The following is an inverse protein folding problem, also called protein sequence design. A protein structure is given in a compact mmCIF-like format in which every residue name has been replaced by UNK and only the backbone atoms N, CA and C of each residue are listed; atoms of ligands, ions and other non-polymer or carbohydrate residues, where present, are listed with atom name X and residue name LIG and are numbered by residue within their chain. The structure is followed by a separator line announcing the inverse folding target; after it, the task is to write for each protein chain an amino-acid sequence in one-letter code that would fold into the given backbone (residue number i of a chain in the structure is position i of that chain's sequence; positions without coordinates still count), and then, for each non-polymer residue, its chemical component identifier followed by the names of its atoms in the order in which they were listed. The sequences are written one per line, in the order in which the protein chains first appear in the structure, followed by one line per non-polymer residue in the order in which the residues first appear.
data_IF_839193823459
#
_entry.id   IF_839193823459
#
_cell.length_a   1.000
_cell.length_b   1.000
_cell.length_c   1.000
_cell.angle_alpha   90.00
_cell.angle_beta   90.00
_cell.angle_gamma   90.00
#
_symmetry.space_group_name_H-M   'P 1'
#
loop_
_entity.id
_entity.type
_entity.pdbx_description
1 polymer ?
#
# COMPACT_ATOMS: atom_id res chain seq x y z
N UNK A 1 -2.15 -8.39 -40.72
CA UNK A 1 -2.01 -7.07 -41.34
C UNK A 1 -2.14 -6.46 -39.61
N UNK A 2 -1.75 -6.10 -38.27
CA UNK A 2 -2.33 -6.13 -36.94
C UNK A 2 -1.23 -6.31 -35.47
N UNK A 3 -0.59 -6.89 -36.12
CA UNK A 3 0.82 -7.64 -34.78
C UNK A 3 1.59 -6.29 -34.11
N UNK A 4 2.31 -5.46 -35.17
CA UNK A 4 2.87 -4.69 -34.71
C UNK A 4 2.39 -3.38 -34.05
N UNK A 5 0.91 -2.97 -34.16
CA UNK A 5 0.78 -1.85 -33.45
C UNK A 5 -0.48 -2.42 -31.82
N UNK A 6 -0.76 -3.54 -32.04
CA UNK A 6 -0.98 -4.22 -31.14
C UNK A 6 0.01 -4.59 -30.10
N UNK A 7 1.45 -4.96 -30.32
CA UNK A 7 2.69 -5.21 -29.61
C UNK A 7 2.95 -3.93 -29.06
N UNK A 8 3.26 -2.80 -29.42
CA UNK A 8 3.72 -1.40 -29.14
C UNK A 8 2.48 -0.87 -27.67
N UNK A 9 1.57 -0.60 -28.34
CA UNK A 9 0.50 -0.72 -27.29
C UNK A 9 0.55 -1.26 -25.75
N UNK A 10 0.58 -2.91 -25.64
CA UNK A 10 0.71 -3.53 -25.01
C UNK A 10 2.59 -3.11 -24.22
N UNK A 11 3.21 -2.76 -25.18
CA UNK A 11 4.36 -2.67 -24.20
C UNK A 11 4.53 -1.30 -23.39
N UNK A 12 3.53 -0.15 -24.10
CA UNK A 12 3.08 1.34 -23.36
C UNK A 12 2.66 1.03 -22.35
N UNK A 13 1.45 0.61 -22.42
CA UNK A 13 0.72 -0.33 -20.82
C UNK A 13 1.55 -1.03 -20.14
N UNK A 14 1.99 -1.39 -20.26
CA UNK A 14 3.06 -2.03 -19.40
C UNK A 14 4.04 -1.16 -18.71
N UNK A 15 5.07 -0.58 -19.62
CA UNK A 15 5.87 0.98 -18.99
C UNK A 15 4.56 1.86 -18.43
N UNK A 16 4.08 2.13 -18.42
CA UNK A 16 2.40 3.08 -17.88
C UNK A 16 2.54 2.54 -16.69
N UNK A 17 1.64 1.10 -16.74
CA UNK A 17 1.47 0.33 -15.12
C UNK A 17 3.16 0.00 -14.77
N UNK A 18 4.03 -0.19 -14.97
CA UNK A 18 5.66 -0.15 -14.25
C UNK A 18 5.62 1.56 -13.70
N UNK A 19 5.62 2.57 -14.37
CA UNK A 19 6.08 4.09 -14.11
C UNK A 19 5.09 4.53 -12.83
N UNK A 20 3.67 3.98 -13.28
CA UNK A 20 2.40 3.80 -12.04
C UNK A 20 2.56 3.28 -10.53
N UNK A 21 3.34 2.18 -10.80
CA UNK A 21 3.30 1.69 -9.55
C UNK A 21 4.59 1.84 -8.93
N UNK A 22 5.93 2.27 -9.44
CA UNK A 22 7.19 2.98 -9.07
C UNK A 22 7.01 3.44 -7.95
N UNK A 23 5.83 4.04 -7.02
CA UNK A 23 5.86 4.46 -5.93
C UNK A 23 5.42 3.47 -4.75
N UNK A 24 4.70 3.17 -4.86
CA UNK A 24 4.20 1.46 -4.90
C UNK A 24 5.26 0.71 -4.10
N UNK A 25 5.90 0.23 -5.27
CA UNK A 25 7.35 0.00 -5.05
C UNK A 25 8.43 0.23 -4.36
N UNK A 26 8.36 1.42 -4.63
CA UNK A 26 9.40 2.00 -3.31
C UNK A 26 9.14 1.90 -1.83
N UNK A 27 7.86 1.86 -1.88
CA UNK A 27 7.12 1.94 -0.25
C UNK A 27 7.78 1.02 0.29
N UNK A 28 6.93 -0.01 -0.72
CA UNK A 28 6.82 -1.59 -0.30
C UNK A 28 8.60 -2.11 -0.06
N UNK A 29 9.19 -1.51 -0.43
CA UNK A 29 11.05 -1.92 -0.38
C UNK A 29 11.39 -1.28 0.82
N UNK A 30 11.19 0.41 1.39
CA UNK A 30 10.88 0.65 2.89
C UNK A 30 10.62 -0.26 3.68
N UNK A 31 9.47 -0.20 3.09
CA UNK A 31 8.18 -0.98 4.24
C UNK A 31 8.94 -2.26 4.46
N UNK A 32 10.02 -2.99 3.51
CA UNK A 32 10.16 -4.33 3.90
C UNK A 32 12.10 -3.74 4.81
N UNK A 33 12.24 -2.73 4.49
CA UNK A 33 13.64 -2.69 5.25
C UNK A 33 13.37 -2.39 6.59
N UNK A 34 12.14 -1.59 6.91
CA UNK A 34 12.42 -1.09 8.19
C UNK A 34 10.68 -1.71 8.72
N UNK A 35 10.98 -2.68 8.28
CA UNK A 35 9.63 -3.61 9.11
C UNK A 35 8.36 -2.99 9.33
N UNK A 36 8.21 -1.35 9.10
CA UNK A 36 6.99 -0.32 9.48
C UNK A 36 6.85 0.66 8.19
N UNK A 37 5.78 0.69 7.99
CA UNK A 37 5.39 1.86 6.93
C UNK A 37 5.53 3.64 8.13
N UNK A 38 6.16 4.55 7.66
CA UNK A 38 5.75 5.70 8.15
C UNK A 38 4.91 6.90 7.67
N UNK A 39 5.24 8.10 8.25
CA UNK A 39 3.97 9.17 7.89
C UNK A 39 4.26 9.56 6.12
N UNK A 40 5.34 9.57 5.98
CA UNK A 40 6.01 10.20 4.36
C UNK A 40 5.72 8.70 3.42
N UNK A 41 5.94 7.82 3.62
CA UNK A 41 4.81 6.47 3.06
C UNK A 41 3.77 5.95 2.93
N UNK A 42 2.90 6.77 3.90
CA UNK A 42 1.68 6.63 4.18
C UNK A 42 0.77 8.38 2.93
N UNK A 43 1.96 9.38 2.91
CA UNK A 43 1.72 10.25 1.89
C UNK A 43 2.10 9.49 0.27
N UNK A 44 2.93 8.94 0.10
CA UNK A 44 3.20 8.61 -0.95
C UNK A 44 2.39 7.51 -1.77
N UNK A 45 1.57 6.89 -0.96
CA UNK A 45 0.53 5.67 -0.96
C UNK A 45 -0.69 6.36 -1.14
N UNK A 46 -1.17 7.46 -0.51
CA UNK A 46 -2.22 8.49 -0.80
C UNK A 46 -2.27 9.20 -2.37
N UNK A 47 -0.79 9.63 -2.97
CA UNK A 47 -0.78 10.28 -4.22
C UNK A 47 -0.32 9.05 -5.09
N UNK A 48 -0.41 7.59 -4.88
CA UNK A 48 -0.51 6.59 -5.62
C UNK A 48 -1.95 5.96 -5.54
N UNK A 49 -2.65 6.19 -4.73
CA UNK A 49 -4.11 5.65 -5.00
C UNK A 49 -4.94 6.96 -5.19
N UNK A 50 -4.50 8.17 -5.57
CA UNK A 50 -5.05 9.31 -5.94
C UNK A 50 -5.89 10.22 -4.83
N UNK A 51 -5.85 9.38 -3.22
CA UNK A 51 -6.97 9.72 -2.55
C UNK A 51 -6.32 11.39 -2.57
N UNK A 52 -7.40 12.21 -1.06
CA UNK A 52 -7.87 13.14 -1.07
C UNK A 52 -6.66 13.27 0.24
N UNK A 53 -5.81 14.16 0.51
CA UNK A 53 -5.26 14.40 1.72
C UNK A 53 -5.70 15.66 1.93
N UNK A 54 -7.06 16.26 1.52
CA UNK A 54 -7.42 17.55 2.12
C UNK A 54 -8.25 17.37 3.10
N UNK A 55 -8.27 16.63 3.81
CA UNK A 55 -9.29 16.11 5.03
C UNK A 55 -8.88 16.30 6.33
N UNK A 56 -10.14 16.36 7.12
CA UNK A 56 -9.95 16.33 8.91
C UNK A 56 -8.80 15.47 9.25
N UNK A 57 -9.01 14.32 8.35
CA UNK A 57 -8.02 13.20 9.25
C UNK A 57 -6.83 13.20 8.85
N UNK A 58 -6.07 13.82 8.17
CA UNK A 58 -5.01 14.04 7.45
C UNK A 58 -3.97 14.73 8.13
N UNK A 59 -5.01 15.57 8.84
CA UNK A 59 -4.25 16.75 9.69
C UNK A 59 -4.22 16.21 10.86
N UNK A 60 -5.20 15.13 11.40
CA UNK A 60 -5.02 14.66 12.50
C UNK A 60 -3.71 13.49 12.48
N UNK A 61 -4.00 12.78 11.37
CA UNK A 61 -2.43 11.77 11.11
C UNK A 61 -1.46 12.39 10.79
N UNK A 62 -0.85 14.02 10.81
CA UNK A 62 -0.05 14.18 11.05
C UNK A 62 0.33 14.92 12.64
N UNK A 63 -0.58 15.13 13.08
CA UNK A 63 -0.32 15.61 14.63
C UNK A 63 0.25 14.10 15.49
N UNK A 64 -0.08 12.85 15.30
CA UNK A 64 0.67 11.34 15.63
C UNK A 64 1.90 11.82 15.45
N UNK A 65 2.74 10.76 16.78
CA UNK A 65 3.76 11.58 16.44
C UNK A 65 4.57 9.90 15.52
N UNK A 66 5.47 10.02 14.41
CA UNK A 66 6.09 9.38 13.87
C UNK A 66 5.93 7.83 14.29
N UNK A 67 7.00 7.98 14.87
CA UNK A 67 7.10 6.74 16.31
C UNK A 67 6.22 5.96 16.35
N UNK A 68 5.22 6.48 16.59
CA UNK A 68 3.48 5.79 17.04
C UNK A 68 2.74 5.02 16.03
N UNK A 69 3.11 6.17 15.10
CA UNK A 69 2.63 5.61 13.10
C UNK A 69 3.40 4.33 12.80
N UNK A 70 4.53 4.25 12.92
CA UNK A 70 5.58 3.26 12.72
C UNK A 70 5.02 1.80 13.93
N UNK A 71 5.05 2.02 14.82
CA UNK A 71 4.29 1.60 15.92
C UNK A 71 3.01 0.27 15.48
N UNK A 72 2.41 1.14 15.15
CA UNK A 72 0.99 0.57 14.79
C UNK A 72 1.12 -0.10 13.38
N UNK A 73 1.76 0.25 12.03
CA UNK A 73 2.20 -0.06 11.00
C UNK A 73 3.36 -1.49 11.30
N UNK A 74 3.79 -1.38 12.24
CA UNK A 74 4.81 -2.52 12.33
C UNK A 74 4.66 -3.98 12.40
N UNK A 75 3.02 -3.98 13.76
CA UNK A 75 1.76 -4.58 13.70
C UNK A 75 1.39 -5.59 12.47
N UNK A 76 1.10 -4.61 11.90
CA UNK A 76 0.09 -4.57 10.28
C UNK A 76 1.12 -5.30 9.36
N UNK A 77 2.50 -4.93 9.13
CA UNK A 77 3.49 -5.23 8.40
C UNK A 77 4.01 -7.08 8.87
N UNK A 78 3.34 -7.44 10.13
CA UNK A 78 3.74 -8.71 10.81
C UNK A 78 2.39 -9.84 10.19
N UNK A 79 1.46 -8.91 10.57
CA UNK A 79 0.06 -9.59 10.31
C UNK A 79 -0.23 -9.73 9.20
N UNK A 80 0.01 -9.18 8.08
CA UNK A 80 -0.07 -9.05 6.47
C UNK A 80 1.29 -10.53 5.90
N UNK A 81 2.14 -10.49 6.67
CA UNK A 81 3.38 -11.40 6.40
C UNK A 81 3.33 -12.79 7.34
N UNK A 82 2.43 -12.61 8.08
CA UNK A 82 2.09 -14.42 8.54
C UNK A 82 1.93 -15.07 7.56
N UNK A 83 3.12 -16.19 7.18
CA UNK A 83 2.59 -17.52 6.14
C UNK A 83 1.64 -18.20 6.87
N UNK A 84 1.38 -18.25 8.43
CA UNK A 84 0.06 -19.36 8.78
C UNK A 84 -1.33 -18.33 8.67
N UNK A 85 -1.18 -17.06 8.53
CA UNK A 85 -2.53 -17.11 8.32
C UNK A 85 -3.36 -16.75 7.12
N UNK A 86 -4.83 -16.60 6.58
CA UNK A 86 -5.00 -17.14 5.40
C UNK A 86 -4.71 -15.56 5.03
N UNK A 87 -4.99 -15.44 3.29
CA UNK A 87 -4.92 -13.37 3.04
C UNK A 87 -5.73 -12.70 4.03
N UNK A 88 -7.24 -13.32 3.21
CA UNK A 88 -8.37 -12.64 3.92
C UNK A 88 -8.23 -12.20 5.53
N UNK A 89 -7.67 -13.41 6.23
CA UNK A 89 -7.47 -13.11 7.72
C UNK A 89 -6.32 -12.14 8.14
N UNK A 90 -5.60 -12.26 7.19
CA UNK A 90 -4.41 -11.26 7.24
C UNK A 90 -4.83 -9.77 7.01
N UNK A 91 -5.51 -9.86 5.93
CA UNK A 91 -6.11 -8.70 5.48
C UNK A 91 -7.60 -7.81 6.65
N UNK A 92 -8.11 -8.56 6.82
CA UNK A 92 -8.68 -8.59 8.11
C UNK A 92 -8.43 -7.45 9.21
N UNK A 93 -7.01 -8.88 9.93
CA UNK A 93 -6.02 -7.97 11.02
C UNK A 93 -5.52 -7.00 10.79
N UNK A 94 -4.73 -7.20 9.31
CA UNK A 94 -4.27 -5.41 9.46
C UNK A 94 -5.08 -4.28 9.25
N UNK A 95 -6.03 -4.40 8.90
CA UNK A 95 -7.39 -3.26 8.80
C UNK A 95 -7.92 -2.96 10.15
N UNK A 96 -8.05 -4.05 11.18
CA UNK A 96 -8.03 -3.94 12.68
C UNK A 96 -7.47 -3.15 13.52
N UNK A 97 -6.13 -3.14 13.18
CA UNK A 97 -4.72 -2.71 13.80
C UNK A 97 -4.93 -1.15 12.86
N UNK A 98 -4.94 -0.79 11.69
CA UNK A 98 -5.47 0.69 11.19
C UNK A 98 -6.26 1.40 12.12
N UNK A 99 -6.95 0.66 12.28
CA UNK A 99 -8.15 1.55 12.81
C UNK A 99 -8.20 2.30 13.84
N UNK A 100 -6.84 2.23 14.46
CA UNK A 100 -6.48 3.03 15.50
C UNK A 100 -6.02 4.51 15.37
N UNK A 101 -5.55 4.52 13.58
CA UNK A 101 -4.66 5.61 13.04
C UNK A 101 -6.12 6.50 12.55
N UNK A 102 -6.13 8.20 12.60
CA UNK A 102 -6.88 8.79 11.77
C UNK A 102 -6.77 8.33 10.18
N UNK A 103 -7.84 8.13 9.58
CA UNK A 103 -7.70 7.85 8.56
C UNK A 103 -8.48 6.46 8.06
N UNK A 104 -8.12 5.45 8.73
CA UNK A 104 -8.25 4.47 8.78
C UNK A 104 -9.46 3.70 9.27
N UNK A 105 -10.72 4.27 9.58
CA UNK A 105 -11.87 3.97 9.90
C UNK A 105 -13.12 3.83 8.99
N UNK A 106 -12.38 4.54 8.43
CA UNK A 106 -13.94 4.90 7.08
C UNK A 106 -13.55 5.06 5.96
N UNK A 107 -13.68 3.67 4.67
CA UNK A 107 -13.21 3.80 3.61
C UNK A 107 -11.82 2.88 3.46
N UNK A 108 -11.75 1.52 2.79
CA UNK A 108 -11.02 0.62 2.50
C UNK A 108 -9.87 0.97 1.54
N UNK A 109 -9.37 2.17 0.85
CA UNK A 109 -8.65 2.29 -0.05
C UNK A 109 -7.44 2.68 0.22
N UNK A 110 -7.33 3.73 1.49
CA UNK A 110 -6.02 3.74 2.00
C UNK A 110 -5.37 2.53 3.13
N UNK A 111 -6.17 1.65 3.43
CA UNK A 111 -6.42 0.87 4.45
C UNK A 111 -5.64 -0.44 3.24
N UNK A 112 -6.25 -0.69 2.58
CA UNK A 112 -5.98 -1.46 1.16
C UNK A 112 -4.43 -1.01 0.56
N UNK A 113 -4.11 0.14 0.34
CA UNK A 113 -3.06 0.94 -0.27
C UNK A 113 -1.58 0.42 1.35
N UNK A 114 -2.21 0.64 2.03
CA UNK A 114 -0.77 0.16 3.31
C UNK A 114 -0.70 -1.45 3.41
N UNK A 115 -1.72 -2.10 2.92
CA UNK A 115 -1.99 -4.06 3.70
C UNK A 115 -0.67 -4.35 1.68
N UNK A 116 -1.01 -3.55 0.88
CA UNK A 116 -0.26 -3.77 -0.36
C UNK A 116 1.06 -4.04 -0.42
N UNK A 117 1.55 -2.43 0.30
CA UNK A 117 2.85 -1.87 0.27
C UNK A 117 3.45 -2.99 1.56
N UNK A 118 3.03 -3.39 2.30
CA UNK A 118 3.20 -4.19 3.51
C UNK A 118 3.35 -5.83 2.81
N UNK A 119 3.15 -6.17 1.87
CA UNK A 119 3.01 -7.40 1.70
C UNK A 119 2.17 -7.96 0.29
N UNK A 120 3.47 -6.90 -0.73
CA UNK A 120 3.00 -6.91 -2.55
C UNK A 120 2.14 -8.39 -2.78
N UNK A 121 3.13 -9.36 -2.64
CA UNK A 121 2.62 -10.42 -3.32
C UNK A 121 1.68 -11.31 -3.15
N UNK A 122 1.03 -10.72 -1.01
CA UNK A 122 0.08 -11.75 -0.69
C UNK A 122 -1.15 -11.03 -0.63
N UNK A 123 -0.72 -9.29 -0.65
CA UNK A 123 -1.95 -8.93 -0.49
C UNK A 123 -2.35 -7.70 -2.07
N UNK A 124 -1.69 -7.34 -2.78
CA UNK A 124 -2.16 -7.55 -4.59
C UNK A 124 -2.73 -8.52 -5.07
N UNK A 125 -4.10 -7.90 -6.05
CA UNK A 125 -4.87 -8.53 -6.76
C UNK A 125 -3.53 -9.18 -7.85
N UNK A 126 -3.98 -10.48 -8.67
CA UNK A 126 -3.05 -10.72 -9.54
C UNK A 126 -2.11 -9.96 -10.71
N UNK A 127 -2.80 -8.95 -10.54
CA UNK A 127 -1.87 -8.25 -11.84
C UNK A 127 -0.19 -7.36 -11.31
N UNK A 128 0.24 -8.20 -10.15
CA UNK A 128 1.49 -7.72 -9.58
C UNK A 128 2.60 -8.51 -10.45
N UNK A 129 3.64 -8.14 -11.17
CA UNK A 129 4.84 -8.27 -11.69
C UNK A 129 4.89 -9.17 -10.56
N UNK A 130 5.23 -10.83 -11.35
CA UNK A 130 6.27 -11.77 -10.88
C UNK A 130 7.21 -11.56 -11.55
N UNK A 131 8.53 -11.12 -10.33
CA UNK A 131 9.79 -11.39 -10.99
C UNK A 131 9.94 -13.12 -10.99
#
# INVERSE_FOLDING_TARGET
MGTAGYRARTAYEQQVASAYDEVLVEVAVRARAAGSIGKSDIGALLLWKRLRADTPWASRLMSVPDLEVRATTARVVDAVRDPHSSTPAAAREGRRLLASLPGFTTGDALASAVLVAAAPRRMAVPAWPRG
#
